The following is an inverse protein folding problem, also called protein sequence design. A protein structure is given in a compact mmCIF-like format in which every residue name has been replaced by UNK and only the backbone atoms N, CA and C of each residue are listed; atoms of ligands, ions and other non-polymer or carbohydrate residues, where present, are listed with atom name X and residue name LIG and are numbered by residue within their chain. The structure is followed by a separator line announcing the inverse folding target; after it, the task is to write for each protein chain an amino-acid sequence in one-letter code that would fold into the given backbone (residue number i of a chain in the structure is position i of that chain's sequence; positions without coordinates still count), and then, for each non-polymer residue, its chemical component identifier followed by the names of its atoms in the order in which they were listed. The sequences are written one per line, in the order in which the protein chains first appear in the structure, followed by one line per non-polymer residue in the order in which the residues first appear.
data_IF_794955709681
#
_entry.id   IF_794955709681
#
_cell.length_a   1.000
_cell.length_b   1.000
_cell.length_c   1.000
_cell.angle_alpha   90.00
_cell.angle_beta   90.00
_cell.angle_gamma   90.00
#
_symmetry.space_group_name_H-M   'P 1'
#
loop_
_entity.id
_entity.type
_entity.pdbx_description
1 polymer ?
#
# COMPACT_ATOMS: atom_id res chain seq x y z
N UNK A 1 -11.47 -11.86 -5.03
CA UNK A 1 -10.95 -10.44 -5.61
C UNK A 1 -12.02 -9.35 -5.39
N UNK A 2 -10.82 -8.08 -3.99
CA UNK A 2 -11.89 -7.18 -3.81
C UNK A 2 -11.71 -6.43 -4.51
N UNK A 3 -12.50 -4.93 -4.69
CA UNK A 3 -12.47 -3.69 -5.23
C UNK A 3 -11.38 -2.78 -4.36
N UNK A 4 -10.87 -1.56 -4.90
CA UNK A 4 -9.85 -0.85 -4.37
C UNK A 4 -10.46 -0.34 -2.84
N UNK A 5 -11.96 0.09 -3.02
CA UNK A 5 -12.36 0.62 -1.82
C UNK A 5 -12.52 -0.75 -0.28
N UNK A 6 -12.19 -2.11 -0.76
CA UNK A 6 -12.12 -2.95 -0.14
C UNK A 6 -11.09 -3.00 0.71
N UNK A 7 -10.28 -2.97 -0.05
CA UNK A 7 -8.47 -2.43 0.08
C UNK A 7 -8.38 -1.51 0.95
N UNK A 8 -8.93 -0.11 0.79
CA UNK A 8 -8.94 0.89 1.34
C UNK A 8 -9.34 0.47 3.07
N UNK A 9 -10.54 -0.02 3.29
CA UNK A 9 -11.14 -0.43 4.42
C UNK A 9 -10.35 -1.20 5.27
N UNK A 10 -9.45 -2.03 4.34
CA UNK A 10 -8.06 -2.74 4.64
C UNK A 10 -7.34 -2.45 5.43
N UNK A 11 -6.94 -1.53 4.55
CA UNK A 11 -5.47 -0.46 5.02
C UNK A 11 -5.42 0.52 6.07
N UNK A 12 -7.29 0.80 6.36
CA UNK A 12 -7.16 1.60 7.26
C UNK A 12 -7.30 0.71 8.46
N UNK A 13 -8.14 -0.48 8.68
CA UNK A 13 -7.73 -1.26 9.93
C UNK A 13 -6.77 -1.95 10.06
N UNK A 14 -5.63 -1.82 9.40
CA UNK A 14 -4.36 -2.57 9.25
C UNK A 14 -3.40 -0.71 10.13
N UNK A 15 -3.78 -0.48 9.81
CA UNK A 15 -3.02 1.21 10.63
C UNK A 15 -3.65 1.58 11.65
N UNK A 16 -5.00 1.09 11.93
CA UNK A 16 -5.58 1.93 13.06
C UNK A 16 -6.14 3.10 13.09
N UNK A 17 -5.81 3.89 11.77
CA UNK A 17 -6.52 4.58 11.57
C UNK A 17 -6.96 5.00 10.37
N UNK A 18 -8.18 6.41 9.75
CA UNK A 18 -8.19 6.63 8.42
C UNK A 18 -6.88 7.74 7.64
N UNK A 19 -5.87 7.46 8.30
CA UNK A 19 -4.39 8.21 7.38
C UNK A 19 -4.22 7.30 6.39
N UNK A 20 -4.77 6.86 5.53
CA UNK A 20 -4.66 5.88 3.99
C UNK A 20 -5.14 7.23 3.10
N UNK A 21 -4.40 7.20 2.10
CA UNK A 21 -4.78 8.08 0.79
C UNK A 21 -4.00 7.36 -0.19
N UNK A 22 -5.30 7.62 -1.08
CA UNK A 22 -4.70 6.82 -2.45
C UNK A 22 -4.42 7.81 -3.58
N UNK A 23 -3.52 7.78 -4.20
CA UNK A 23 -2.65 8.50 -5.39
C UNK A 23 -3.17 10.32 -4.95
N UNK A 24 -2.54 10.68 -3.73
CA UNK A 24 -2.87 11.59 -3.14
C UNK A 24 -2.35 13.05 -4.00
N UNK A 25 -3.21 14.22 -4.31
CA UNK A 25 -1.93 15.46 -4.72
C UNK A 25 -1.30 15.95 -3.75
N UNK A 26 -0.24 16.54 -4.98
CA UNK A 26 0.67 17.25 -4.14
C UNK A 26 1.20 17.69 -2.82
N UNK A 27 -0.34 18.47 -2.98
CA UNK A 27 0.01 19.36 -1.78
C UNK A 27 -1.14 18.90 -0.51
N UNK A 28 -1.62 17.50 -0.51
CA UNK A 28 -2.35 17.16 0.93
C UNK A 28 -1.78 17.05 1.79
N UNK A 29 -2.08 18.00 2.50
CA UNK A 29 -1.48 17.45 3.86
C UNK A 29 -2.10 16.38 5.17
N UNK A 30 -0.91 15.19 5.11
CA UNK A 30 -1.02 14.21 5.77
C UNK A 30 -0.51 13.83 7.26
N UNK A 31 -1.64 13.20 8.00
CA UNK A 31 -0.92 12.73 8.96
C UNK A 31 -0.26 11.41 9.42
N UNK A 32 0.78 11.65 10.10
CA UNK A 32 1.61 10.60 10.43
C UNK A 32 1.35 9.50 11.44
N UNK A 33 1.63 8.34 11.75
CA UNK A 33 1.80 7.57 10.64
C UNK A 33 0.63 7.71 9.59
N UNK A 34 1.16 7.04 8.47
CA UNK A 34 0.19 7.22 7.24
C UNK A 34 0.74 5.84 5.86
N UNK A 35 -0.78 5.85 5.43
CA UNK A 35 -0.49 5.27 4.35
C UNK A 35 -0.64 5.82 3.03
N UNK A 36 0.42 5.79 1.85
CA UNK A 36 -0.22 5.97 0.36
C UNK A 36 0.09 4.95 -0.33
N UNK A 37 -1.41 4.91 -1.33
CA UNK A 37 -1.08 3.63 -2.05
C UNK A 37 -1.43 4.08 -3.28
N UNK A 38 -0.90 3.80 -4.53
CA UNK A 38 -1.18 3.79 -5.96
C UNK A 38 -1.35 1.97 -6.35
N UNK A 39 -2.09 2.56 -7.94
CA UNK A 39 -1.93 1.27 -8.69
C UNK A 39 -1.18 1.03 -8.96
N UNK A 40 0.22 -0.06 -9.11
CA UNK A 40 0.90 -0.34 -10.11
C UNK A 40 1.25 -0.43 -11.40
N UNK A 41 0.03 -1.64 -11.65
CA UNK A 41 0.10 -2.71 -12.07
C UNK A 41 -1.32 -3.69 -12.17
N UNK A 42 -1.83 -3.90 -13.64
CA UNK A 42 -2.94 -4.73 -13.60
C UNK A 42 -2.13 -5.99 -14.11
N UNK A 43 -1.89 -7.29 -13.70
CA UNK A 43 -1.76 -8.58 -14.50
C UNK A 43 -3.00 -9.26 -14.48
N UNK A 44 -2.82 -10.38 -15.59
CA UNK A 44 -3.53 -11.30 -16.22
C UNK A 44 -3.11 -12.60 -16.62
N UNK A 45 -3.77 -13.39 -16.18
CA UNK A 45 -3.43 -15.03 -16.55
C UNK A 45 -4.22 -15.19 -17.66
N UNK A 46 -3.01 -15.53 -18.48
CA UNK A 46 -4.24 -16.37 -20.19
C UNK A 46 -4.08 -17.18 -20.40
N UNK A 47 -5.59 -17.77 -20.96
CA UNK A 47 -5.60 -18.86 -21.60
C UNK A 47 -6.44 -18.98 -22.78
N UNK A 48 -6.37 -19.15 -24.09
CA UNK A 48 -6.59 -19.33 -25.06
C UNK A 48 -7.05 -17.72 -25.79
N UNK A 49 -6.54 -16.87 -25.43
CA UNK A 49 -6.06 -15.41 -25.41
C UNK A 49 -7.12 -14.98 -24.69
N UNK A 50 -7.53 -15.52 -23.61
CA UNK A 50 -8.34 -14.68 -22.90
C UNK A 50 -7.83 -14.52 -21.39
N UNK A 51 -8.20 -13.27 -20.68
CA UNK A 51 -7.71 -12.69 -19.46
C UNK A 51 -8.20 -14.06 -18.39
N UNK A 52 -7.86 -14.81 -17.90
CA UNK A 52 -8.03 -16.03 -16.96
C UNK A 52 -8.28 -15.47 -15.62
N UNK A 53 -7.35 -14.55 -15.07
CA UNK A 53 -7.47 -13.85 -13.97
C UNK A 53 -6.87 -12.40 -14.13
N UNK A 54 -7.64 -11.56 -13.78
CA UNK A 54 -7.01 -10.30 -12.87
C UNK A 54 -6.00 -10.11 -11.83
N UNK A 55 -5.20 -9.62 -11.71
CA UNK A 55 -4.44 -9.48 -10.70
C UNK A 55 -3.89 -7.98 -10.56
N UNK A 56 -4.78 -6.91 -9.33
CA UNK A 56 -3.86 -5.57 -9.21
C UNK A 56 -3.01 -5.35 -8.74
N UNK A 57 -1.72 -4.85 -8.48
CA UNK A 57 -0.96 -4.71 -7.90
C UNK A 57 -0.53 -3.17 -7.70
N UNK A 58 -0.85 -3.36 -6.29
CA UNK A 58 -0.70 -1.99 -5.64
C UNK A 58 0.59 -1.47 -4.99
N UNK A 59 1.82 -0.44 -5.28
CA UNK A 59 2.39 -0.08 -4.63
C UNK A 59 1.95 0.54 -3.26
N UNK A 60 2.19 0.60 -1.63
CA UNK A 60 1.92 0.82 -0.63
C UNK A 60 2.87 1.42 -0.29
N UNK A 61 2.97 3.39 0.44
CA UNK A 61 3.81 3.63 1.41
C UNK A 61 3.66 3.71 2.26
N UNK A 62 4.54 3.21 3.62
CA UNK A 62 4.23 3.35 5.41
C UNK A 62 5.35 4.22 5.49
N UNK A 63 4.81 5.76 5.86
CA UNK A 63 5.56 7.01 6.14
C UNK A 63 5.35 6.86 7.73
N UNK A 64 6.28 7.27 8.64
CA UNK A 64 6.42 7.42 10.15
C UNK A 64 7.85 8.14 10.34
N UNK A 65 7.63 9.21 11.49
CA UNK A 65 8.58 9.74 11.93
C UNK A 65 9.23 8.64 12.52
N UNK A 66 8.79 7.80 13.39
CA UNK A 66 9.09 6.35 13.95
C UNK A 66 10.03 5.53 12.98
N UNK A 67 10.89 5.34 13.23
CA UNK A 67 12.31 4.33 12.70
C UNK A 67 11.28 2.48 12.66
N UNK A 68 11.12 2.70 14.13
CA UNK A 68 10.74 1.39 14.39
C UNK A 68 8.92 1.32 14.56
N UNK A 69 8.86 1.92 13.34
CA UNK A 69 6.97 1.98 13.10
C UNK A 69 6.24 0.79 13.63
N UNK A 70 5.23 0.24 14.06
CA UNK A 70 4.58 -0.76 14.33
C UNK A 70 3.53 -1.24 12.86
N UNK A 71 3.46 -0.17 12.70
CA UNK A 71 2.35 -0.06 11.16
C UNK A 71 3.36 -0.28 10.24
N UNK A 72 5.02 -0.25 9.85
CA UNK A 72 5.21 -1.24 8.85
C UNK A 72 5.01 -2.57 9.08
N UNK A 73 5.35 -3.13 10.25
CA UNK A 73 4.89 -4.64 10.73
C UNK A 73 3.71 -5.22 10.21
N UNK A 74 2.68 -4.51 10.54
CA UNK A 74 1.47 -5.18 10.06
C UNK A 74 0.94 -4.62 8.99
N UNK A 75 1.59 -4.11 7.84
CA UNK A 75 2.05 -3.92 6.65
C UNK A 75 2.21 -5.19 6.22
N UNK A 76 3.38 -5.85 6.66
CA UNK A 76 4.25 -6.51 6.16
C UNK A 76 3.52 -7.81 6.31
N UNK A 77 2.58 -7.68 7.31
CA UNK A 77 1.77 -8.83 7.98
C UNK A 77 0.86 -9.42 6.69
N UNK A 78 0.38 -8.70 6.16
CA UNK A 78 -1.05 -8.89 5.32
C UNK A 78 -0.43 -9.55 4.14
N UNK A 79 -1.68 -10.54 3.52
CA UNK A 79 -1.38 -11.61 2.75
C UNK A 79 -0.79 -10.66 1.59
N UNK A 80 0.15 -11.54 0.74
CA UNK A 80 0.25 -10.72 -1.18
C UNK A 80 1.33 -9.98 -0.71
N UNK A 81 1.46 -9.28 0.49
CA UNK A 81 2.71 -7.85 0.62
C UNK A 81 4.08 -8.73 0.40
N UNK A 82 4.49 -7.65 -0.07
CA UNK A 82 6.45 -7.77 -0.45
C UNK A 82 7.09 -7.01 0.19
N UNK A 83 8.07 -6.51 0.77
CA UNK A 83 8.51 -5.25 0.81
C UNK A 83 9.64 -5.35 0.35
N UNK A 84 9.74 -3.90 -0.33
CA UNK A 84 10.66 -3.90 -1.48
C UNK A 84 11.97 -2.75 -0.89
N UNK A 85 11.93 -2.03 -0.12
CA UNK A 85 12.84 -0.79 0.34
C UNK A 85 12.66 0.17 1.19
N UNK A 86 13.55 0.79 1.86
CA UNK A 86 12.92 0.92 2.67
C UNK A 86 14.04 3.10 2.42
N UNK A 87 13.39 4.25 2.97
CA UNK A 87 14.23 5.18 2.88
C UNK A 87 13.71 6.23 3.63
N UNK A 88 14.58 6.88 3.58
CA UNK A 88 14.37 8.65 4.83
C UNK A 88 14.06 9.80 3.57
N UNK A 89 13.30 10.36 4.29
CA UNK A 89 13.22 12.06 3.20
C UNK A 89 12.51 12.76 4.06
N UNK A 90 12.56 13.76 4.21
CA UNK A 90 12.26 14.88 5.12
C UNK A 90 11.66 14.74 6.80
N UNK A 91 13.36 14.14 7.11
CA UNK A 91 12.77 13.16 8.43
C UNK A 91 11.58 12.50 8.60
N UNK A 92 11.28 11.76 7.64
CA UNK A 92 10.33 10.90 8.09
C UNK A 92 10.62 9.25 6.99
N UNK A 93 10.73 8.46 7.57
CA UNK A 93 11.13 7.14 7.46
C UNK A 93 9.92 6.61 6.47
N UNK A 94 10.12 6.28 4.84
CA UNK A 94 9.33 5.50 3.79
C UNK A 94 9.86 3.93 3.90
N UNK A 95 8.93 3.05 4.03
CA UNK A 95 8.97 1.87 3.56
C UNK A 95 8.05 1.56 2.43
N UNK A 96 8.26 0.66 1.35
CA UNK A 96 8.15 0.31 0.49
C UNK A 96 7.29 -0.56 0.11
N UNK A 97 5.99 -0.98 -0.12
CA UNK A 97 5.80 -2.78 -0.48
C UNK A 97 5.15 -2.34 -1.28
N UNK A 98 5.24 -3.94 -1.85
CA UNK A 98 4.17 -4.16 -3.06
C UNK A 98 2.80 -5.05 -2.63
N UNK A 99 2.22 -5.23 -2.59
CA UNK A 99 0.62 -5.66 -2.84
C UNK A 99 -0.11 -6.02 -3.41
N UNK A 100 -0.53 -7.43 -4.14
CA UNK A 100 -1.64 -7.79 -5.05
C UNK A 100 -2.82 -8.01 -4.17
N UNK A 101 -3.58 -7.45 -4.59
CA UNK A 101 -5.29 -7.56 -4.29
C UNK A 101 -6.19 -7.95 -5.14
#
# INVERSE_FOLDING_TARGET
MGTRIDLHKILCKTLGSNHVYYQPPENVKMEYPAIVYSREDIRGDYADNRIYNKRHFYELLVIDYDPDSNSVERVASLPSSRFLRHYVSDNLNHDVFLLYY
#
